data_IF_775051743373
#
_entry.id   IF_775051743373
#
_cell.length_a   1.000
_cell.length_b   1.000
_cell.length_c   1.000
_cell.angle_alpha   90.00
_cell.angle_beta   90.00
_cell.angle_gamma   90.00
#
_symmetry.space_group_name_H-M   'P 1'
#
loop_
_entity.id
_entity.type
_entity.pdbx_description
1 polymer ?
#
# COMPACT_ATOMS: atom_id res chain seq x y z
N UNK A 1 23.34 -49.45 32.62
CA UNK A 1 23.25 -48.05 32.52
C UNK A 1 23.56 -46.81 31.85
N UNK A 2 23.18 -47.95 30.41
CA UNK A 2 23.20 -47.26 28.84
C UNK A 2 21.68 -46.57 28.55
N UNK A 3 20.83 -47.23 28.97
CA UNK A 3 19.29 -47.09 28.34
C UNK A 3 18.66 -46.26 28.80
N UNK A 4 19.05 -45.84 30.55
CA UNK A 4 19.13 -44.74 30.81
C UNK A 4 19.38 -43.44 30.27
N UNK A 5 20.34 -43.37 29.76
CA UNK A 5 20.91 -42.23 29.31
C UNK A 5 20.45 -41.88 27.80
N UNK A 6 19.86 -42.70 27.45
CA UNK A 6 18.69 -42.57 25.47
C UNK A 6 17.62 -42.25 26.01
N UNK A 7 17.10 -42.46 27.20
CA UNK A 7 16.01 -42.09 27.42
C UNK A 7 15.97 -40.61 27.82
N UNK A 8 17.44 -40.06 28.28
CA UNK A 8 17.25 -38.53 29.07
C UNK A 8 17.69 -37.83 28.06
N UNK A 9 18.37 -37.94 27.18
CA UNK A 9 18.90 -37.64 25.61
C UNK A 9 17.22 -37.53 24.84
N UNK A 10 16.61 -38.30 24.62
CA UNK A 10 14.98 -38.74 24.16
C UNK A 10 14.65 -37.21 24.13
N UNK A 11 14.49 -37.18 25.86
CA UNK A 11 13.34 -36.47 26.30
C UNK A 11 13.98 -34.98 26.35
N UNK A 12 15.33 -34.98 26.58
CA UNK A 12 16.12 -33.33 26.12
C UNK A 12 15.78 -32.94 24.93
N UNK A 13 16.27 -33.56 23.59
CA UNK A 13 15.56 -33.30 22.32
C UNK A 13 14.53 -32.93 21.81
N UNK A 14 13.44 -33.47 22.23
CA UNK A 14 11.82 -33.51 22.42
C UNK A 14 12.24 -32.26 23.64
N UNK A 15 11.97 -31.86 24.73
CA UNK A 15 11.97 -30.32 24.89
C UNK A 15 12.75 -29.56 24.24
N UNK A 16 14.10 -29.47 23.88
CA UNK A 16 14.18 -28.61 22.91
C UNK A 16 13.19 -28.07 21.87
N UNK A 17 13.16 -29.27 21.25
CA UNK A 17 11.89 -29.41 19.92
C UNK A 17 10.68 -28.08 20.32
N UNK A 18 10.25 -28.60 21.28
CA UNK A 18 9.07 -27.89 21.72
C UNK A 18 9.07 -26.23 22.06
N UNK A 19 10.40 -25.89 22.96
CA UNK A 19 10.86 -24.43 23.30
C UNK A 19 11.68 -24.07 22.26
N UNK A 20 11.70 -24.40 21.01
CA UNK A 20 12.03 -23.62 19.75
C UNK A 20 11.02 -22.96 19.45
N UNK A 21 11.20 -21.48 19.21
CA UNK A 21 10.02 -20.59 18.33
C UNK A 21 9.78 -20.90 17.49
N UNK A 22 8.55 -21.42 16.98
CA UNK A 22 8.17 -21.57 15.09
C UNK A 22 7.87 -20.56 14.87
N UNK A 23 8.92 -20.47 13.70
CA UNK A 23 8.64 -19.55 12.66
C UNK A 23 7.23 -18.81 12.55
N UNK A 24 6.79 -18.10 12.84
CA UNK A 24 5.16 -17.24 12.60
C UNK A 24 5.72 -16.40 11.35
N UNK A 25 5.31 -17.43 10.24
CA UNK A 25 4.79 -16.98 8.80
C UNK A 25 4.15 -15.52 9.07
N UNK A 26 4.54 -14.68 8.89
CA UNK A 26 3.53 -13.56 8.98
C UNK A 26 2.68 -13.65 7.49
N UNK A 27 1.79 -13.47 8.56
CA UNK A 27 0.14 -13.62 7.77
C UNK A 27 -0.36 -12.64 6.77
N UNK A 28 -0.27 -12.80 5.41
CA UNK A 28 -0.61 -11.72 4.20
C UNK A 28 -2.07 -11.34 4.73
N UNK A 29 -1.94 -10.29 5.71
CA UNK A 29 -3.30 -9.83 5.74
C UNK A 29 -4.04 -9.16 4.82
N UNK A 30 -4.56 -10.40 4.07
CA UNK A 30 -6.10 -9.51 3.15
C UNK A 30 -6.44 -8.67 3.29
N UNK A 31 -5.76 -7.61 2.64
CA UNK A 31 -6.63 -6.36 2.24
C UNK A 31 -7.37 -6.37 2.11
N UNK A 32 -8.55 -5.58 3.08
CA UNK A 32 -9.84 -5.60 2.95
C UNK A 32 -10.21 -5.06 1.54
N UNK A 33 -11.13 -5.35 0.65
CA UNK A 33 -10.82 -4.18 -0.66
C UNK A 33 -11.55 -2.95 0.00
N UNK A 34 -10.58 -1.80 -0.10
CA UNK A 34 -10.76 -0.44 -0.31
C UNK A 34 -11.29 -0.05 -0.70
N UNK A 35 -12.55 0.09 -0.54
CA UNK A 35 -13.66 0.98 -0.66
C UNK A 35 -14.04 2.10 -0.17
N UNK A 36 -13.48 3.19 -0.90
CA UNK A 36 -13.47 4.80 -0.93
C UNK A 36 -15.01 5.06 -1.01
N UNK A 37 -16.17 5.87 -0.23
CA UNK A 37 -16.94 6.42 0.01
C UNK A 37 -16.90 7.76 -0.88
N UNK A 38 -17.78 8.08 -1.36
CA UNK A 38 -18.16 8.83 -2.51
C UNK A 38 -18.70 9.92 -1.40
N UNK A 39 -19.28 11.30 -0.96
CA UNK A 39 -19.94 11.87 0.04
C UNK A 39 -20.45 13.22 -1.12
N UNK A 40 -21.30 12.68 -2.64
CA UNK A 40 -21.90 13.60 -3.24
C UNK A 40 -20.86 15.51 -2.92
N UNK A 41 -19.56 15.17 -2.56
CA UNK A 41 -19.00 17.09 -2.86
C UNK A 41 -18.49 17.50 -4.14
N UNK A 42 -17.92 18.39 -4.60
CA UNK A 42 -17.91 18.63 -5.94
C UNK A 42 -15.98 17.91 -6.01
N UNK A 43 -15.94 17.16 -7.19
CA UNK A 43 -14.83 17.14 -7.75
C UNK A 43 -14.42 17.16 -8.84
N UNK A 44 -12.57 17.78 -8.27
CA UNK A 44 -12.11 18.18 -9.70
C UNK A 44 -12.10 17.26 -10.44
N UNK A 45 -12.07 17.28 -11.46
CA UNK A 45 -12.15 16.34 -12.78
C UNK A 45 -11.47 17.03 -14.09
N UNK A 46 -10.44 16.09 -14.49
CA UNK A 46 -10.33 16.79 -16.14
C UNK A 46 -9.15 17.19 -15.97
N UNK A 47 -8.20 18.13 -16.67
CA UNK A 47 -6.61 18.21 -16.70
C UNK A 47 -6.82 19.40 -15.84
N UNK A 48 -6.12 19.24 -14.77
CA UNK A 48 -5.63 20.13 -13.44
C UNK A 48 -4.31 20.53 -13.59
N UNK A 49 -4.34 22.41 -14.10
CA UNK A 49 -2.87 22.79 -13.49
C UNK A 49 -2.89 23.07 -12.51
N UNK A 50 -1.57 22.10 -11.62
CA UNK A 50 -0.76 22.12 -10.18
C UNK A 50 0.34 23.30 -10.03
N UNK A 51 0.09 24.07 -9.22
CA UNK A 51 1.01 24.88 -9.38
C UNK A 51 1.80 24.93 -7.69
N UNK A 52 3.08 25.06 -7.83
CA UNK A 52 4.22 24.47 -6.59
C UNK A 52 4.26 25.71 -6.26
N UNK A 53 3.95 26.26 -4.75
CA UNK A 53 4.71 27.76 -4.38
C UNK A 53 5.66 27.04 -2.98
N UNK A 54 7.18 28.06 -3.14
CA UNK A 54 8.17 27.24 -2.28
C UNK A 54 7.93 28.35 -1.12
N UNK A 55 7.75 27.97 -0.11
CA UNK A 55 7.75 29.28 1.25
C UNK A 55 8.90 28.96 1.80
N UNK A 56 9.79 30.15 2.21
CA UNK A 56 10.88 29.39 3.26
C UNK A 56 12.04 28.80 2.46
N UNK A 57 13.27 27.98 3.47
CA UNK A 57 14.45 27.60 2.96
C UNK A 57 14.57 26.17 3.28
N UNK A 58 14.42 25.95 2.44
CA UNK A 58 14.75 24.27 2.00
C UNK A 58 16.63 23.68 1.61
N UNK A 59 16.95 22.86 2.21
CA UNK A 59 18.05 22.27 1.70
C UNK A 59 18.15 21.58 0.52
N UNK A 60 19.25 20.90 -0.32
CA UNK A 60 19.11 20.38 -1.11
C UNK A 60 18.45 19.20 -0.84
N UNK A 61 18.47 18.45 0.17
CA UNK A 61 18.18 17.23 0.38
C UNK A 61 16.31 17.20 0.86
N UNK A 62 16.50 18.52 0.92
CA UNK A 62 14.50 18.34 1.27
C UNK A 62 13.84 18.31 0.17
N UNK A 63 14.31 19.06 -1.20
CA UNK A 63 14.33 19.58 -2.26
C UNK A 63 13.87 18.39 -3.22
N UNK A 64 15.30 17.29 -3.03
CA UNK A 64 15.02 15.94 -3.77
C UNK A 64 14.15 14.79 -2.79
N UNK A 65 13.84 15.37 -2.02
CA UNK A 65 12.45 14.46 -1.18
C UNK A 65 11.30 15.21 -1.54
N UNK A 66 11.01 16.34 -1.73
CA UNK A 66 10.01 16.86 -2.61
C UNK A 66 9.74 16.42 -3.73
N UNK A 67 10.59 16.76 -4.64
CA UNK A 67 10.73 16.06 -6.27
C UNK A 67 10.33 14.96 -6.45
N UNK A 68 11.16 13.65 -5.54
CA UNK A 68 10.30 12.53 -5.15
C UNK A 68 9.25 11.96 -4.69
N UNK A 69 8.74 13.12 -3.91
CA UNK A 69 7.48 12.75 -3.53
C UNK A 69 6.26 13.23 -4.58
N UNK A 70 6.99 14.46 -5.87
CA UNK A 70 5.92 15.24 -7.00
C UNK A 70 5.79 13.55 -7.79
N UNK A 71 7.68 13.35 -7.91
CA UNK A 71 7.33 12.01 -9.30
C UNK A 71 6.54 10.82 -8.95
N UNK A 72 6.44 10.31 -7.61
CA UNK A 72 5.38 8.90 -7.06
C UNK A 72 3.89 9.56 -7.17
N UNK A 73 3.77 10.67 -8.10
CA UNK A 73 2.18 10.72 -8.80
C UNK A 73 2.13 10.17 -9.82
N UNK A 74 3.19 9.94 -10.88
CA UNK A 74 3.24 9.42 -11.66
C UNK A 74 3.24 7.54 -12.01
N UNK A 75 2.15 7.05 -11.95
CA UNK A 75 2.19 5.65 -11.98
C UNK A 75 3.18 5.25 -13.16
N UNK A 76 4.78 4.72 -12.30
CA UNK A 76 5.79 4.25 -12.73
C UNK A 76 5.63 2.84 -13.37
N UNK A 77 5.56 2.19 -14.82
CA UNK A 77 4.86 0.80 -14.63
C UNK A 77 5.62 -0.08 -13.91
N UNK A 78 7.14 0.29 -13.59
CA UNK A 78 7.57 -0.83 -12.94
C UNK A 78 8.27 -0.92 -11.97
N UNK A 79 7.70 0.50 -10.97
CA UNK A 79 8.29 0.85 -9.40
C UNK A 79 8.23 -0.89 -8.47
N UNK A 80 9.67 -1.14 -7.37
CA UNK A 80 9.65 -1.76 -6.91
C UNK A 80 8.59 -1.77 -5.88
N UNK A 81 7.61 -2.48 -5.47
CA UNK A 81 7.05 -3.29 -4.16
C UNK A 81 7.46 -2.91 -3.03
N UNK A 82 6.73 -2.50 -2.05
CA UNK A 82 5.80 -1.27 -1.70
C UNK A 82 6.31 0.16 -2.45
N UNK A 83 6.00 0.68 -3.06
CA UNK A 83 5.88 2.08 -3.68
C UNK A 83 4.94 3.08 -3.61
N UNK A 84 5.00 4.23 -3.27
CA UNK A 84 4.37 5.55 -3.08
C UNK A 84 3.17 5.66 -4.32
N UNK A 85 4.01 4.99 -5.13
CA UNK A 85 3.22 4.98 -6.96
C UNK A 85 2.27 4.01 -7.02
N UNK A 86 2.27 2.94 -6.55
CA UNK A 86 1.35 1.59 -5.57
C UNK A 86 0.43 2.01 -5.09
N UNK A 87 0.52 3.08 -4.29
CA UNK A 87 -0.11 3.69 -3.20
C UNK A 87 -1.52 4.49 -4.19
N UNK A 88 -0.89 5.85 -4.80
CA UNK A 88 -1.50 6.46 -5.97
C UNK A 88 -2.58 5.40 -6.18
N UNK A 89 -2.32 4.57 -7.04
CA UNK A 89 -3.01 3.69 -7.69
C UNK A 89 -4.42 2.97 -6.62
N UNK A 90 -4.49 3.35 -5.78
CA UNK A 90 -5.73 3.18 -5.09
C UNK A 90 -7.13 4.41 -5.42
N UNK A 91 -6.48 5.17 -5.24
CA UNK A 91 -7.21 6.22 -5.35
C UNK A 91 -7.68 6.63 -6.89
N UNK A 92 -7.48 5.76 -7.71
CA UNK A 92 -7.76 5.86 -8.94
C UNK A 92 -9.08 5.03 -9.54
N UNK A 93 -9.37 3.95 -7.66
CA UNK A 93 -10.67 3.08 -7.97
C UNK A 93 -11.52 4.32 -7.35
N UNK A 94 -11.43 5.29 -6.94
CA UNK A 94 -12.40 6.56 -6.32
C UNK A 94 -13.21 6.89 -7.62
N UNK A 95 -14.12 6.31 -7.62
CA UNK A 95 -15.56 6.65 -8.52
C UNK A 95 -16.29 7.78 -8.00
N UNK A 96 -16.14 8.58 -7.40
CA UNK A 96 -17.56 9.50 -6.73
C UNK A 96 -17.89 10.47 -8.01
N UNK A 97 -18.26 10.04 -9.14
CA UNK A 97 -18.98 10.61 -10.35
C UNK A 97 -19.06 10.09 -11.53
N UNK A 98 -19.61 8.66 -11.73
CA UNK A 98 -20.36 9.20 -12.94
C UNK A 98 -21.00 9.86 -13.34
N UNK A 99 -21.01 10.44 -14.49
CA UNK A 99 -21.41 11.91 -15.54
C UNK A 99 -22.53 10.76 -15.20
N UNK A 100 -23.44 11.05 -14.96
CA UNK A 100 -25.58 10.75 -15.02
C UNK A 100 -25.71 12.20 -15.39
N UNK A 101 -25.27 12.43 -17.04
CA UNK A 101 -26.16 13.08 -17.90
C UNK A 101 -26.59 11.73 -18.54
N UNK A 102 -27.95 11.30 -18.03
CA UNK A 102 -29.09 10.98 -18.64
C UNK A 102 -28.93 10.87 -20.17
N UNK A 103 -28.53 9.83 -21.23
CA UNK A 103 -28.86 9.75 -22.63
C UNK A 103 -30.87 9.49 -22.67
N UNK A 104 -31.37 10.38 -22.44
CA UNK A 104 -32.53 10.72 -22.65
C UNK A 104 -32.87 11.90 -23.72
N UNK A 105 -32.47 11.49 -25.03
CA UNK A 105 -32.36 12.97 -26.32
C UNK A 105 -32.41 12.83 -27.48
N UNK A 106 -33.42 12.01 -27.62
CA UNK A 106 -33.82 11.96 -29.15
C UNK A 106 -33.03 12.68 -30.68
N UNK A 107 -32.76 11.42 -31.45
CA UNK A 107 -33.24 12.15 -33.42
C UNK A 107 -31.73 12.98 -34.03
N UNK A 108 -31.31 12.24 -34.94
CA UNK A 108 -31.29 12.15 -36.50
C UNK A 108 -30.98 10.50 -36.37
#
# INVERSE_FOLDING_TARGET
MALNYNIALAFSTVLTLLLLPLPTLGELVQEQPLVLKYHNGQLLKGRITVNLIWYGTFTPIQRSIIADFINSLSSAPNAPLPSTATWWKTTEKYKGGMDNRGGGGFGF
#
